data_IF_664251463948
#
_entry.id   IF_664251463948
#
_cell.length_a   1.000
_cell.length_b   1.000
_cell.length_c   1.000
_cell.angle_alpha   90.00
_cell.angle_beta   90.00
_cell.angle_gamma   90.00
#
_symmetry.space_group_name_H-M   'P 1'
#
loop_
_entity.id
_entity.type
_entity.pdbx_description
1 polymer ?
#
# COMPACT_ATOMS: atom_id res chain seq x y z
N UNK A 1 8.37 19.35 -14.08
CA UNK A 1 9.24 20.52 -12.85
C UNK A 1 8.44 20.01 -11.96
N UNK A 2 8.86 20.27 -10.44
CA UNK A 2 7.84 20.55 -9.52
C UNK A 2 8.77 21.66 -8.42
N UNK A 3 7.36 22.24 -7.92
CA UNK A 3 8.25 23.69 -6.82
C UNK A 3 7.81 23.31 -5.76
N UNK A 4 8.81 23.02 -4.47
CA UNK A 4 8.05 23.21 -3.29
C UNK A 4 8.14 24.17 -2.56
N UNK A 5 7.21 24.52 -1.68
CA UNK A 5 7.43 25.36 -0.35
C UNK A 5 6.59 25.33 0.77
N UNK A 6 7.75 24.98 1.77
CA UNK A 6 7.00 24.38 2.66
C UNK A 6 6.60 22.57 2.67
N UNK A 7 5.29 22.63 3.53
CA UNK A 7 4.26 21.40 3.29
C UNK A 7 3.78 21.51 1.89
N UNK A 8 3.97 22.29 0.86
CA UNK A 8 3.30 22.73 -0.17
C UNK A 8 4.21 22.39 -1.51
N UNK A 9 3.53 21.54 -2.49
CA UNK A 9 4.41 21.50 -3.61
C UNK A 9 3.59 21.77 -4.99
N UNK A 10 3.66 22.03 -6.04
CA UNK A 10 2.93 22.30 -7.49
C UNK A 10 3.88 21.64 -8.30
N UNK A 11 2.87 20.74 -9.55
CA UNK A 11 3.66 19.78 -10.33
C UNK A 11 3.03 20.70 -11.67
N UNK A 12 3.25 21.15 -12.50
CA UNK A 12 3.52 20.79 -13.88
C UNK A 12 3.13 19.35 -14.73
N UNK A 13 2.42 19.14 -15.06
CA UNK A 13 2.23 17.85 -16.27
C UNK A 13 2.08 18.28 -17.70
N UNK A 14 2.95 18.38 -18.45
CA UNK A 14 3.16 18.54 -20.40
C UNK A 14 2.49 17.86 -20.22
N UNK A 15 2.05 18.25 -22.11
CA UNK A 15 1.50 17.38 -22.83
C UNK A 15 0.50 16.16 -22.19
N UNK A 16 -0.57 16.54 -21.61
CA UNK A 16 -1.41 15.78 -20.33
C UNK A 16 -2.32 14.78 -21.38
N UNK A 17 -3.09 15.68 -22.79
CA UNK A 17 -4.10 14.93 -23.45
C UNK A 17 -3.34 13.77 -24.46
N UNK A 18 -1.86 13.86 -24.00
CA UNK A 18 -1.42 12.68 -24.83
C UNK A 18 -1.41 11.36 -23.73
N UNK A 19 -1.55 11.50 -22.26
CA UNK A 19 -1.51 10.57 -21.29
C UNK A 19 -2.33 9.61 -21.58
N UNK A 20 -2.29 8.08 -21.26
CA UNK A 20 -2.97 7.12 -21.03
C UNK A 20 -3.06 6.36 -19.68
N UNK A 21 -1.71 6.01 -19.54
CA UNK A 21 -1.57 5.27 -18.21
C UNK A 21 -0.78 5.91 -16.83
N UNK A 22 -1.29 5.13 -15.59
CA UNK A 22 -0.62 5.93 -14.53
C UNK A 22 0.52 6.80 -14.74
N UNK A 23 0.98 7.62 -13.96
CA UNK A 23 2.28 8.18 -14.07
C UNK A 23 2.51 9.10 -12.95
N UNK A 24 3.60 9.38 -12.20
CA UNK A 24 3.89 9.60 -10.99
C UNK A 24 4.26 11.27 -10.99
N UNK A 25 4.41 11.90 -10.04
CA UNK A 25 5.43 13.27 -9.99
C UNK A 25 6.71 12.89 -9.40
N UNK A 26 7.51 13.40 -9.73
CA UNK A 26 8.98 13.38 -8.82
C UNK A 26 8.21 14.14 -7.35
N UNK A 27 9.75 12.84 -6.71
CA UNK A 27 9.20 12.68 -5.15
C UNK A 27 9.85 14.08 -4.64
N UNK A 28 8.84 14.20 -3.92
CA UNK A 28 9.00 15.73 -2.81
C UNK A 28 9.19 15.71 -1.53
N UNK A 29 10.14 15.66 -0.57
CA UNK A 29 10.75 15.53 0.93
C UNK A 29 9.72 16.75 1.36
N UNK A 30 8.97 16.08 2.27
CA UNK A 30 8.13 17.05 3.38
C UNK A 30 8.43 16.42 4.85
N UNK A 31 8.61 16.72 5.30
CA UNK A 31 9.32 16.34 7.01
C UNK A 31 10.25 15.55 6.80
N UNK A 32 9.92 14.13 7.77
CA UNK A 32 11.03 13.48 7.87
C UNK A 32 10.90 12.55 5.71
N UNK A 33 9.10 12.65 5.60
CA UNK A 33 8.59 11.49 4.71
C UNK A 33 8.85 12.36 2.80
N UNK A 34 9.38 11.15 2.26
CA UNK A 34 9.04 11.45 0.68
C UNK A 34 7.74 11.27 0.42
N UNK A 35 7.29 11.89 -0.43
CA UNK A 35 5.78 11.97 -0.95
C UNK A 35 5.56 11.78 -2.69
N UNK A 36 4.81 11.75 -3.32
CA UNK A 36 4.79 12.13 -4.87
C UNK A 36 3.63 11.53 -4.73
N UNK A 37 2.82 12.53 -5.95
CA UNK A 37 1.32 12.14 -6.39
C UNK A 37 1.42 10.70 -7.38
N UNK A 38 0.21 9.71 -7.45
CA UNK A 38 -0.07 9.05 -8.23
C UNK A 38 -1.51 9.59 -9.09
N UNK A 39 -1.23 9.75 -10.36
CA UNK A 39 -2.20 10.16 -11.61
C UNK A 39 -2.42 9.09 -12.09
N UNK A 40 -3.66 8.93 -12.27
CA UNK A 40 -4.48 8.59 -13.43
C UNK A 40 -4.88 9.07 -14.17
N UNK A 41 -4.95 9.64 -15.82
CA UNK A 41 -5.22 10.41 -16.59
C UNK A 41 -6.38 10.23 -17.04
N UNK A 42 -6.87 8.83 -17.27
CA UNK A 42 -8.23 8.37 -17.80
C UNK A 42 -9.10 7.81 -16.51
N UNK A 43 -8.67 8.24 -15.25
CA UNK A 43 -9.32 7.24 -14.14
C UNK A 43 -9.29 5.92 -13.74
N UNK A 44 -9.73 5.42 -12.50
CA UNK A 44 -9.88 4.36 -12.11
C UNK A 44 -10.94 4.47 -10.40
N UNK A 45 -12.32 3.44 -10.42
CA UNK A 45 -12.33 2.85 -11.68
C UNK A 45 -13.30 3.05 -12.65
N UNK A 46 -13.38 4.98 -12.42
CA UNK A 46 -14.59 5.16 -13.30
C UNK A 46 -13.84 6.47 -14.43
N UNK A 47 -13.76 6.16 -15.40
CA UNK A 47 -13.31 6.28 -16.95
C UNK A 47 -12.91 7.76 -17.61
N UNK A 48 -14.14 8.35 -16.72
CA UNK A 48 -14.14 9.64 -17.30
C UNK A 48 -13.73 10.98 -16.33
N UNK A 49 -13.22 10.51 -15.15
CA UNK A 49 -12.84 11.67 -14.56
C UNK A 49 -10.85 11.27 -14.41
N UNK A 50 -10.49 12.08 -14.09
CA UNK A 50 -8.79 12.34 -13.11
C UNK A 50 -9.24 11.52 -12.15
N UNK A 51 -8.71 10.17 -11.79
CA UNK A 51 -8.00 10.04 -10.41
C UNK A 51 -6.89 10.35 -9.96
N UNK A 52 -6.33 11.42 -8.80
CA UNK A 52 -5.66 11.82 -8.25
C UNK A 52 -5.28 11.18 -6.54
N UNK A 53 -4.26 10.57 -6.51
CA UNK A 53 -3.60 10.03 -5.02
C UNK A 53 -2.08 10.69 -4.34
N UNK A 54 -2.74 11.03 -3.45
CA UNK A 54 -0.62 10.82 -2.81
C UNK A 54 -0.51 9.56 -1.88
N UNK A 55 0.76 9.32 -1.92
CA UNK A 55 1.36 8.56 -2.12
C UNK A 55 2.74 8.83 -1.30
N UNK A 56 3.20 7.66 -0.24
CA UNK A 56 4.52 7.34 0.41
C UNK A 56 5.39 7.07 -0.81
N UNK A 57 6.80 7.98 -1.41
CA UNK A 57 7.55 7.18 -1.97
C UNK A 57 8.28 6.35 -1.33
N UNK A 58 9.34 6.29 -0.15
CA UNK A 58 10.15 5.73 0.59
C UNK A 58 9.11 4.87 1.61
N UNK A 59 8.43 3.89 1.53
CA UNK A 59 7.56 3.02 2.58
C UNK A 59 8.20 2.34 3.10
N UNK A 60 9.86 2.10 2.90
CA UNK A 60 10.72 1.04 3.13
C UNK A 60 11.33 1.61 4.08
N UNK A 61 11.94 2.97 4.18
CA UNK A 61 12.99 3.47 4.82
C UNK A 61 12.10 3.91 6.54
N UNK A 62 10.74 3.63 6.71
CA UNK A 62 9.93 3.71 7.63
C UNK A 62 10.14 2.89 8.32
N UNK A 63 10.36 2.88 9.83
CA UNK A 63 10.31 2.24 11.44
C UNK A 63 8.79 0.66 11.23
N UNK A 64 9.06 -0.44 11.69
CA UNK A 64 7.73 -1.09 11.61
C UNK A 64 6.78 -0.68 12.27
N UNK A 65 5.70 -0.87 11.93
CA UNK A 65 4.53 -0.68 12.58
C UNK A 65 4.11 1.16 12.40
N UNK A 66 5.11 1.64 11.76
CA UNK A 66 4.82 3.33 11.31
C UNK A 66 3.35 3.64 11.49
N UNK A 67 2.30 4.55 11.71
CA UNK A 67 0.98 4.98 11.49
C UNK A 67 1.17 6.55 11.34
N UNK A 68 1.08 7.63 9.87
CA UNK A 68 0.69 8.80 10.06
C UNK A 68 -0.51 9.46 10.06
N UNK A 69 -1.16 9.87 10.89
CA UNK A 69 -2.14 10.66 10.17
C UNK A 69 -2.32 11.96 9.45
N UNK A 70 -2.22 12.14 8.35
CA UNK A 70 -1.91 13.16 7.49
C UNK A 70 -2.95 13.47 7.23
N UNK A 71 -3.18 14.97 6.60
CA UNK A 71 -4.30 16.13 6.24
C UNK A 71 -3.56 16.19 5.20
N UNK A 72 -4.57 16.42 3.68
CA UNK A 72 -3.88 16.79 2.90
C UNK A 72 -4.78 17.65 1.92
N UNK A 73 -4.54 18.36 0.77
CA UNK A 73 -5.23 19.01 -0.14
C UNK A 73 -4.55 18.43 -1.23
N UNK A 74 -5.46 18.04 -1.99
CA UNK A 74 -5.29 18.37 -3.51
C UNK A 74 -5.75 18.93 -4.80
N UNK A 75 -5.21 19.97 -4.99
CA UNK A 75 -6.52 21.17 -6.38
C UNK A 75 -5.80 21.02 -7.58
N UNK A 76 -6.40 20.56 -8.81
CA UNK A 76 -6.02 21.02 -9.79
C UNK A 76 -6.58 22.80 -10.31
N UNK A 77 -5.22 23.06 -10.59
CA UNK A 77 -5.55 24.36 -10.78
C UNK A 77 -5.91 25.07 -11.89
N UNK A 78 -6.88 26.15 -12.00
CA UNK A 78 -7.38 26.37 -13.00
C UNK A 78 -6.15 27.93 -13.38
N UNK A 79 -6.24 27.77 -14.72
CA UNK A 79 -5.18 28.52 -15.06
C UNK A 79 -5.22 30.02 -15.72
N UNK A 80 -6.57 29.96 -16.52
CA UNK A 80 -6.76 31.71 -17.70
C UNK A 80 -7.98 32.11 -17.10
N UNK A 81 -8.68 31.62 -16.09
CA UNK A 81 -10.47 31.89 -16.35
C UNK A 81 -10.68 32.18 -14.81
N UNK A 82 -11.49 33.38 -14.87
CA UNK A 82 -12.24 34.03 -13.80
C UNK A 82 -13.01 32.84 -12.52
N UNK A 83 -12.72 32.20 -11.65
CA UNK A 83 -13.43 31.22 -11.03
C UNK A 83 -12.33 30.58 -10.47
N UNK A 84 -13.29 29.36 -9.14
CA UNK A 84 -11.96 28.49 -8.38
C UNK A 84 -11.46 27.20 -9.24
N UNK A 85 -9.98 26.65 -8.57
CA UNK A 85 -9.36 25.74 -8.58
C UNK A 85 -10.66 24.66 -8.48
N UNK A 86 -10.23 23.17 -8.55
CA UNK A 86 -11.16 21.97 -8.21
C UNK A 86 -10.36 21.64 -6.69
N UNK A 87 -10.47 21.73 -5.50
CA UNK A 87 -10.15 21.46 -4.39
C UNK A 87 -10.59 20.04 -3.76
N UNK A 88 -9.90 19.06 -3.46
CA UNK A 88 -10.79 18.37 -2.28
C UNK A 88 -9.22 17.98 -1.68
N UNK A 89 -9.77 17.81 -0.47
CA UNK A 89 -9.60 17.57 1.01
C UNK A 89 -9.83 16.24 1.87
N UNK A 90 -8.59 15.58 2.62
CA UNK A 90 -9.06 14.42 3.20
C UNK A 90 -8.29 14.68 4.33
N UNK A 91 -7.97 13.61 5.55
CA UNK A 91 -7.24 13.58 6.31
C UNK A 91 -7.35 11.74 6.49
N UNK A 92 -6.40 11.14 6.82
CA UNK A 92 -5.88 9.94 6.83
C UNK A 92 -4.68 8.81 7.44
N UNK A 93 -5.23 7.95 8.17
CA UNK A 93 -3.94 7.31 8.16
C UNK A 93 -3.32 6.51 7.46
N UNK A 94 -2.01 6.81 7.20
CA UNK A 94 -1.09 6.31 6.35
C UNK A 94 -0.30 5.47 6.78
N UNK A 95 -0.05 4.00 6.78
CA UNK A 95 0.84 3.14 7.21
C UNK A 95 1.50 1.90 6.35
N UNK A 96 2.45 1.25 6.12
CA UNK A 96 2.67 0.26 5.70
C UNK A 96 1.82 -0.45 5.06
N UNK A 97 0.54 -0.90 4.92
CA UNK A 97 -0.56 -1.75 4.23
C UNK A 97 -1.09 -0.41 3.41
N UNK A 98 -1.60 0.87 3.66
CA UNK A 98 -2.12 1.44 3.04
C UNK A 98 -1.28 2.99 3.21
N UNK A 99 -0.35 3.05 1.87
CA UNK A 99 0.40 4.17 2.01
C UNK A 99 0.05 4.97 0.75
N UNK A 100 -1.36 5.02 0.02
CA UNK A 100 -1.76 5.86 -1.05
C UNK A 100 -3.45 5.99 -0.49
N UNK A 101 -3.66 7.61 -0.45
CA UNK A 101 -4.70 7.91 -0.16
C UNK A 101 -5.61 8.80 -1.50
N UNK A 102 -6.35 9.40 -1.96
CA UNK A 102 -6.30 9.95 -2.62
C UNK A 102 -7.99 10.04 -3.28
N UNK A 103 -8.20 10.43 -4.11
CA UNK A 103 -9.55 10.59 -4.97
C UNK A 103 -9.92 10.01 -5.98
N UNK A 104 -10.33 8.88 -6.32
CA UNK A 104 -10.79 8.21 -7.81
C UNK A 104 -11.41 8.91 -8.65
N UNK A 105 -12.35 10.21 -8.04
CA UNK A 105 -13.30 11.00 -9.12
C UNK A 105 -12.30 12.50 -8.92
N UNK A 106 -11.68 13.15 -9.15
CA UNK A 106 -10.87 13.86 -8.60
C UNK A 106 -12.03 15.73 -9.32
N UNK A 107 -11.46 15.16 -10.80
CA UNK A 107 -12.86 16.06 -11.75
C UNK A 107 -13.18 15.25 -12.86
N UNK A 108 -13.86 15.85 -13.81
CA UNK A 108 -14.22 15.08 -14.80
C UNK A 108 -13.17 15.94 -15.96
N UNK A 109 -13.21 15.06 -17.11
CA UNK A 109 -12.17 15.24 -17.67
C UNK A 109 -12.35 15.88 -19.04
N UNK A 110 -13.77 15.89 -19.62
CA UNK A 110 -14.34 16.63 -20.29
C UNK A 110 -14.70 18.20 -19.58
N UNK A 111 -14.21 18.53 -18.20
CA UNK A 111 -14.11 19.99 -17.52
C UNK A 111 -12.55 19.83 -17.47
N UNK A 112 -11.75 19.41 -17.62
CA UNK A 112 -10.27 19.64 -17.82
C UNK A 112 -10.04 20.07 -19.47
N UNK A 113 -10.87 19.58 -20.35
CA UNK A 113 -11.11 19.28 -22.00
C UNK A 113 -11.34 20.65 -22.38
N UNK A 114 -12.66 20.70 -21.79
CA UNK A 114 -13.45 22.54 -22.28
C UNK A 114 -12.34 23.47 -22.30
N UNK A 115 -11.94 23.97 -23.04
CA UNK A 115 -11.24 25.85 -23.56
C UNK A 115 -12.23 26.70 -22.69
N UNK A 116 -12.93 26.56 -22.29
CA UNK A 116 -13.41 27.79 -21.54
C UNK A 116 -13.32 27.80 -19.71
N UNK A 117 -13.15 26.27 -19.69
CA UNK A 117 -13.00 25.76 -17.97
C UNK A 117 -11.15 26.18 -17.71
N UNK A 118 -10.25 26.66 -18.82
CA UNK A 118 -9.57 27.02 -18.24
C UNK A 118 -8.55 26.30 -17.65
N UNK A 119 -8.90 24.89 -17.04
CA UNK A 119 -7.45 24.36 -16.34
C UNK A 119 -6.09 23.40 -17.05
N UNK A 120 -6.77 23.40 -18.69
CA UNK A 120 -5.82 23.17 -19.74
C UNK A 120 -5.16 24.30 -20.52
N UNK A 121 -3.72 24.43 -20.36
CA UNK A 121 -3.48 25.67 -21.38
C UNK A 121 -1.84 25.20 -21.37
N UNK A 122 -1.97 24.93 -22.89
CA UNK A 122 -0.44 24.65 -23.81
C UNK A 122 -0.24 23.07 -23.37
N UNK A 123 -1.64 22.42 -23.42
CA UNK A 123 -1.46 21.37 -23.02
C UNK A 123 -1.07 21.23 -21.31
N UNK A 124 -0.51 21.50 -20.67
CA UNK A 124 -0.08 21.77 -19.37
C UNK A 124 -1.56 21.57 -18.09
N UNK A 125 -1.61 20.73 -17.10
CA UNK A 125 -2.07 20.60 -16.44
C UNK A 125 -1.82 20.75 -15.06
N UNK A 126 -1.71 21.72 -13.91
CA UNK A 126 -1.27 21.72 -12.92
C UNK A 126 -1.64 21.54 -11.94
N UNK A 127 -0.87 20.74 -10.94
CA UNK A 127 -1.56 19.74 -9.66
C UNK A 127 -0.79 20.61 -8.89
N UNK A 128 -1.50 21.06 -7.06
CA UNK A 128 -1.31 21.53 -6.01
C UNK A 128 -0.90 20.54 -5.24
N UNK A 129 -0.27 19.97 -4.30
CA UNK A 129 -0.56 19.16 -3.36
C UNK A 129 0.20 19.69 -1.95
N UNK A 130 -0.53 20.16 -0.68
CA UNK A 130 -0.74 20.52 0.51
C UNK A 130 -0.78 19.48 1.54
N UNK A 131 0.59 18.82 2.17
CA UNK A 131 0.65 17.68 2.77
C UNK A 131 1.09 18.08 4.38
N UNK A 132 0.08 18.37 5.62
CA UNK A 132 -0.08 18.46 6.82
C UNK A 132 0.69 17.09 7.65
N UNK A 133 1.12 16.84 8.43
CA UNK A 133 1.16 15.41 9.17
C UNK A 133 0.82 16.15 10.56
N UNK A 134 -0.09 15.70 11.29
CA UNK A 134 -0.73 15.69 12.41
C UNK A 134 -0.23 14.98 13.26
N UNK A 135 -0.18 13.71 13.06
CA UNK A 135 0.20 12.65 13.89
C UNK A 135 1.15 11.16 13.40
N UNK A 136 2.14 10.91 14.15
CA UNK A 136 2.98 10.38 14.10
C UNK A 136 2.95 9.16 15.48
N UNK A 137 2.70 7.83 14.94
CA UNK A 137 2.66 6.47 15.96
C UNK A 137 3.71 5.98 15.29
N UNK A 138 4.45 5.01 16.17
CA UNK A 138 5.53 4.07 16.26
C UNK A 138 6.95 5.18 16.16
N UNK A 139 7.44 3.77 17.67
CA UNK A 139 8.57 4.41 18.24
C UNK A 139 10.12 4.58 17.21
N UNK A 140 11.18 5.56 17.27
CA UNK A 140 12.12 5.05 16.82
C UNK A 140 13.14 4.66 18.25
N UNK A 141 12.83 3.60 18.59
CA UNK A 141 13.71 3.24 19.67
C UNK A 141 14.51 2.04 18.48
N UNK A 142 15.69 2.47 18.82
CA UNK A 142 16.88 1.45 18.33
C UNK A 142 16.92 0.34 19.56
N UNK A 143 17.25 -1.01 19.52
CA UNK A 143 17.72 -1.79 20.17
C UNK A 143 18.83 -1.55 21.15
N UNK A 144 18.79 -1.17 22.42
CA UNK A 144 20.01 -0.87 22.77
C UNK A 144 20.72 -2.16 23.08
N UNK A 145 21.88 -2.41 22.10
CA UNK A 145 22.74 -3.18 22.08
C UNK A 145 24.23 -2.29 22.75
N UNK A 146 24.34 -3.06 23.69
CA UNK A 146 25.13 -2.89 24.93
C UNK A 146 26.75 -3.17 24.23
N UNK A 147 27.44 -1.84 24.23
CA UNK A 147 29.19 -2.58 23.36
C UNK A 147 29.89 -3.06 24.64
N UNK A 148 30.59 -4.22 23.61
CA UNK A 148 32.55 -3.65 23.68
C UNK A 148 32.92 -4.46 22.25
N UNK A 149 34.56 -3.96 22.37
CA UNK A 149 35.00 -2.87 21.02
C UNK A 149 35.79 -3.67 20.55
N UNK A 150 35.75 -2.90 19.23
CA UNK A 150 36.62 -2.28 18.24
C UNK A 150 36.85 -2.99 16.44
N UNK A 151 36.16 -2.03 15.44
CA UNK A 151 37.61 -2.61 14.60
C UNK A 151 36.89 -3.18 13.45
N UNK A 152 36.48 -2.19 12.28
CA UNK A 152 36.79 -2.41 11.03
C UNK A 152 35.83 -3.33 10.02
N UNK A 153 34.21 -2.50 9.39
CA UNK A 153 33.94 -2.27 8.06
C UNK A 153 33.55 -3.25 7.08
N UNK A 154 33.41 -4.53 7.72
CA UNK A 154 32.65 -5.53 6.41
C UNK A 154 30.88 -6.01 6.81
N UNK A 155 30.57 -5.87 7.73
CA UNK A 155 29.64 -6.56 8.25
C UNK A 155 28.09 -6.17 7.77
N UNK A 156 27.86 -4.65 7.46
CA UNK A 156 26.83 -4.24 7.08
C UNK A 156 25.99 -4.56 6.26
N UNK A 157 26.30 -4.76 5.03
CA UNK A 157 26.06 -5.82 4.11
C UNK A 157 25.35 -6.97 4.38
N UNK A 158 25.93 -7.50 5.55
CA UNK A 158 25.18 -9.10 5.63
C UNK A 158 23.96 -8.99 6.48
N UNK A 159 24.57 -8.13 7.56
CA UNK A 159 23.57 -7.55 8.55
C UNK A 159 21.84 -7.43 8.07
N UNK A 160 22.21 -6.39 7.11
CA UNK A 160 21.39 -5.75 6.29
C UNK A 160 20.46 -6.85 5.18
N UNK A 161 21.03 -7.39 5.03
CA UNK A 161 20.33 -8.95 4.15
C UNK A 161 19.68 -10.04 5.07
N UNK A 162 20.43 -10.35 6.70
CA UNK A 162 20.14 -11.18 7.70
C UNK A 162 19.14 -10.91 8.44
N UNK A 163 18.67 -8.97 8.19
CA UNK A 163 17.49 -8.38 8.61
C UNK A 163 16.24 -8.48 7.65
N UNK A 164 16.89 -8.56 6.28
CA UNK A 164 16.00 -8.39 5.82
C UNK A 164 15.24 -9.54 5.37
N UNK A 165 15.77 -11.03 5.33
CA UNK A 165 15.63 -12.28 5.44
C UNK A 165 14.33 -12.79 6.87
N UNK A 166 15.11 -11.85 7.98
CA UNK A 166 14.53 -12.26 9.23
C UNK A 166 13.25 -11.39 8.96
N UNK A 167 12.80 -10.20 8.29
CA UNK A 167 11.62 -9.60 8.23
C UNK A 167 11.17 -10.13 7.17
N UNK A 168 11.27 -10.68 5.97
CA UNK A 168 10.69 -11.71 5.08
C UNK A 168 10.09 -13.09 5.52
N UNK A 169 11.17 -13.54 6.27
CA UNK A 169 10.28 -14.86 7.67
C UNK A 169 9.80 -14.12 8.50
N UNK A 170 9.21 -13.45 9.08
CA UNK A 170 8.51 -12.58 10.03
C UNK A 170 7.36 -12.47 9.56
N UNK A 171 7.49 -11.33 8.19
CA UNK A 171 5.77 -11.36 6.92
C UNK A 171 5.69 -13.16 7.12
N UNK A 172 6.13 -13.84 6.20
CA UNK A 172 5.96 -15.52 6.12
C UNK A 172 5.57 -15.84 7.54
N UNK A 173 5.98 -15.76 8.45
CA UNK A 173 5.49 -16.52 9.82
C UNK A 173 4.00 -15.61 9.77
N UNK A 174 3.59 -13.77 9.87
CA UNK A 174 2.65 -14.10 10.03
C UNK A 174 1.55 -14.27 9.16
N UNK A 175 2.08 -14.02 7.65
CA UNK A 175 0.95 -15.12 6.50
C UNK A 175 0.37 -16.11 6.91
N UNK A 176 2.02 -16.92 7.44
CA UNK A 176 1.04 -18.62 7.93
C UNK A 176 0.61 -18.46 8.86
N UNK A 177 0.71 -17.58 9.86
CA UNK A 177 0.13 -17.71 11.24
C UNK A 177 -1.52 -17.43 10.77
N UNK A 178 -1.30 -16.19 10.43
CA UNK A 178 -2.97 -15.89 9.47
C UNK A 178 -3.80 -17.20 8.95
N UNK A 179 -3.34 -17.77 7.87
CA UNK A 179 -3.37 -18.76 7.17
C UNK A 179 -3.55 -19.73 7.87
N UNK A 180 -2.93 -20.59 9.35
CA UNK A 180 -2.80 -21.45 10.23
C UNK A 180 -4.47 -21.37 10.86
N UNK A 181 -4.11 -19.87 11.59
CA UNK A 181 -5.74 -19.48 12.14
C UNK A 181 -6.64 -19.64 11.30
N UNK A 182 -6.72 -19.32 10.13
CA UNK A 182 -7.93 -19.11 9.34
C UNK A 182 -8.53 -20.73 8.75
N UNK A 183 -7.06 -21.43 8.67
CA UNK A 183 -7.49 -23.21 8.55
C UNK A 183 -7.71 -23.69 9.96
N UNK A 184 -7.09 -23.49 10.95
CA UNK A 184 -7.60 -24.11 12.21
C UNK A 184 -8.90 -23.57 12.90
N UNK A 185 -9.67 -22.75 12.24
CA UNK A 185 -10.77 -22.19 12.33
C UNK A 185 -11.66 -22.49 11.28
N UNK A 186 -11.53 -23.03 10.08
CA UNK A 186 -11.88 -24.09 9.33
C UNK A 186 -12.08 -25.35 9.93
N UNK A 187 -11.16 -25.64 10.03
CA UNK A 187 -10.39 -27.24 10.66
C UNK A 187 -11.44 -27.36 12.12
N UNK A 188 -11.97 -26.64 12.93
CA UNK A 188 -12.20 -26.51 14.25
C UNK A 188 -14.28 -26.36 14.10
N UNK A 189 -14.51 -26.45 12.41
CA UNK A 189 -15.89 -26.09 11.90
C UNK A 189 -16.74 -27.67 12.11
N UNK A 190 -17.57 -27.86 11.48
CA UNK A 190 -18.52 -29.09 11.49
C UNK A 190 -17.69 -29.42 10.37
N UNK A 191 -17.95 -31.13 10.46
CA UNK A 191 -17.46 -31.30 8.97
C UNK A 191 -18.66 -31.46 7.89
N UNK A 192 -19.88 -31.17 8.20
CA UNK A 192 -21.49 -31.22 7.40
C UNK A 192 -20.99 -30.09 6.93
N UNK A 193 -20.45 -28.46 7.28
CA UNK A 193 -20.07 -27.19 7.11
C UNK A 193 -18.79 -27.07 6.14
N UNK A 194 -18.16 -28.04 5.88
CA UNK A 194 -17.19 -27.46 4.91
C UNK A 194 -17.18 -28.00 3.73
N UNK A 195 -17.25 -27.53 2.62
CA UNK A 195 -16.90 -27.68 0.84
C UNK A 195 -16.23 -29.26 0.62
N UNK A 196 -16.13 -30.10 0.16
CA UNK A 196 -14.73 -30.68 -1.20
C UNK A 196 -14.08 -29.76 -1.13
N UNK A 197 -14.64 -28.74 -1.99
CA UNK A 197 -13.42 -27.19 -2.77
C UNK A 197 -12.47 -26.47 -1.60
N UNK A 198 -12.99 -26.64 -0.30
CA UNK A 198 -12.51 -26.18 1.06
C UNK A 198 -11.24 -27.19 1.09
N UNK A 199 -11.47 -28.79 1.03
CA UNK A 199 -10.56 -29.49 1.55
C UNK A 199 -9.44 -29.52 0.53
N UNK A 200 -9.86 -29.29 -0.67
CA UNK A 200 -8.53 -29.05 -1.97
C UNK A 200 -7.70 -27.96 -1.51
N UNK A 201 -8.41 -26.55 -1.77
CA UNK A 201 -7.29 -25.72 -1.36
C UNK A 201 -7.23 -26.01 0.02
N UNK A 202 -7.39 -26.27 1.03
CA UNK A 202 -6.35 -26.81 2.47
C UNK A 202 -5.38 -27.56 1.85
N UNK A 203 -5.32 -28.74 1.36
CA UNK A 203 -4.13 -29.04 0.94
C UNK A 203 -2.85 -28.53 0.38
N UNK A 204 -3.40 -27.51 -0.86
CA UNK A 204 -2.49 -26.97 -1.86
C UNK A 204 -2.05 -25.89 -0.68
N UNK A 205 -2.54 -25.35 0.28
CA UNK A 205 -2.20 -24.49 1.25
C UNK A 205 -1.01 -25.20 2.14
N UNK A 206 -1.34 -26.28 2.23
CA UNK A 206 -0.08 -27.05 3.18
C UNK A 206 0.94 -27.39 2.66
N UNK A 207 0.90 -28.22 1.39
CA UNK A 207 1.98 -27.87 0.10
C UNK A 207 2.61 -27.24 0.10
N UNK A 208 2.25 -25.61 0.02
CA UNK A 208 3.26 -24.68 -0.25
C UNK A 208 3.74 -24.69 1.00
N UNK A 209 3.36 -24.79 2.33
CA UNK A 209 3.77 -24.20 3.51
C UNK A 209 4.62 -25.12 3.71
N UNK A 210 4.80 -26.58 3.52
CA UNK A 210 5.52 -27.52 3.46
C UNK A 210 6.81 -27.11 2.66
N UNK A 211 7.01 -26.82 1.62
CA UNK A 211 7.86 -26.22 0.53
C UNK A 211 8.97 -25.00 1.54
N UNK A 212 7.91 -24.83 2.13
CA UNK A 212 8.74 -22.94 2.81
C UNK A 212 9.25 -23.75 4.06
N UNK A 213 9.21 -24.56 4.41
CA UNK A 213 10.32 -25.38 5.26
C UNK A 213 9.87 -25.09 6.68
N UNK A 214 8.17 -25.22 6.86
CA UNK A 214 7.15 -24.88 7.78
C UNK A 214 7.03 -26.44 8.32
N UNK A 215 6.96 -26.77 9.82
CA UNK A 215 6.59 -27.94 10.13
C UNK A 215 4.96 -28.30 10.51
N UNK A 216 4.73 -28.66 9.59
CA UNK A 216 3.38 -29.13 9.27
C UNK A 216 2.62 -29.95 9.52
N UNK A 217 3.13 -30.89 10.03
CA UNK A 217 3.24 -32.32 10.10
C UNK A 217 1.61 -32.62 10.98
N UNK A 218 1.62 -32.19 12.31
CA UNK A 218 0.30 -31.78 13.07
C UNK A 218 -0.93 -31.38 12.21
N UNK A 219 -0.86 -30.92 11.57
CA UNK A 219 -1.96 -29.97 10.30
C UNK A 219 -2.22 -30.73 9.35
N UNK A 220 -1.26 -31.50 8.59
CA UNK A 220 -1.71 -32.81 7.96
C UNK A 220 -2.40 -33.96 8.37
N UNK A 221 -1.92 -34.37 9.61
CA UNK A 221 -2.46 -35.54 10.67
C UNK A 221 -4.44 -34.98 10.72
N UNK A 222 -4.65 -33.64 11.04
CA UNK A 222 -5.59 -33.39 11.33
C UNK A 222 -6.71 -33.12 10.40
N UNK A 223 -5.76 -32.86 9.16
CA UNK A 223 -6.64 -32.74 8.30
C UNK A 223 -7.44 -33.84 7.60
N UNK A 224 -6.40 -34.93 7.51
CA UNK A 224 -6.87 -36.18 7.32
C UNK A 224 -7.82 -36.78 8.61
N UNK A 225 -8.02 -36.53 9.37
CA UNK A 225 -8.63 -37.08 10.38
C UNK A 225 -10.08 -36.34 10.01
N UNK A 226 -10.05 -35.23 9.37
CA UNK A 226 -11.46 -34.47 9.12
C UNK A 226 -11.89 -35.31 7.89
N UNK A 227 -11.03 -35.35 6.41
CA UNK A 227 -11.30 -36.30 5.96
C UNK A 227 -12.15 -37.17 6.11
N UNK A 228 -11.37 -38.36 6.86
CA UNK A 228 -12.37 -39.71 7.25
C UNK A 228 -13.31 -39.55 7.91
N UNK A 229 -13.58 -38.25 9.20
CA UNK A 229 -15.12 -38.13 9.90
C UNK A 229 -15.77 -37.83 8.56
N UNK A 230 -15.20 -36.55 7.25
CA UNK A 230 -16.53 -36.37 6.37
C UNK A 230 -17.19 -37.47 5.65
N UNK A 231 -16.34 -38.65 4.74
CA UNK A 231 -16.54 -39.49 4.14
C UNK A 231 -17.31 -40.89 5.08
N UNK A 232 -17.13 -40.75 6.81
CA UNK A 232 -17.83 -41.60 7.19
C UNK A 232 -19.59 -41.13 7.24
N UNK A 233 -19.41 -39.89 7.48
CA UNK A 233 -20.65 -38.83 7.54
C UNK A 233 -21.65 -38.48 6.28
N UNK A 234 -21.11 -39.27 4.86
CA UNK A 234 -21.27 -39.48 3.31
C UNK A 234 -21.87 -40.46 3.18
N UNK A 235 -21.30 -41.71 4.11
CA UNK A 235 -22.10 -43.29 4.03
C UNK A 235 -23.45 -43.79 5.26
N UNK A 236 -23.64 -42.82 5.54
CA UNK A 236 -24.59 -42.82 6.52
C UNK A 236 -26.20 -42.21 5.84
#
# INVERSE_FOLDING_TARGET
MAEQVGHKFAWVIKEFSSLREKFYSPTVQIGDCKWRLSVYPKGIPVSDHLSLFLEFADVKSLPFGWRRLIKFRLTIAKQVSEGPSVLKKSHRWFDQKKPLWGFPTMIPLAKIHDKNEGFLVNDELIIVAEVDVLQVVGSSEKPEETNPPSQVESVSSIQDSVVEFRARNQYLKTACTNVLLSFTQTLCQTPQELSLDDMVEAEKVLAYMKDTGLEVEWLVKKLNEVKEKKKSSLVK
#
